data_IF_316402159276
#
_entry.id   IF_316402159276
#
_cell.length_a   1.000
_cell.length_b   1.000
_cell.length_c   1.000
_cell.angle_alpha   90.00
_cell.angle_beta   90.00
_cell.angle_gamma   90.00
#
_symmetry.space_group_name_H-M   'P 1'
#
loop_
_entity.id
_entity.type
_entity.pdbx_description
1 polymer ?
#
# COMPACT_ATOMS: atom_id res chain seq x y z
N UNK A 1 -46.70 -47.68 -21.39
CA UNK A 1 -46.95 -48.11 -22.51
C UNK A 1 -46.07 -46.30 -23.04
N UNK A 2 -44.58 -47.06 -23.62
CA UNK A 2 -43.95 -47.28 -25.28
C UNK A 2 -44.53 -45.92 -26.04
N UNK A 3 -43.50 -45.16 -26.67
CA UNK A 3 -42.06 -45.63 -27.46
C UNK A 3 -42.00 -44.05 -27.87
N UNK A 4 -40.82 -43.14 -27.79
CA UNK A 4 -39.41 -43.77 -28.44
C UNK A 4 -39.67 -43.19 -30.19
N UNK A 5 -39.18 -42.32 -31.16
CA UNK A 5 -37.71 -42.45 -31.49
C UNK A 5 -37.46 -41.25 -32.51
N UNK A 6 -36.28 -40.69 -32.32
CA UNK A 6 -35.22 -40.23 -33.05
C UNK A 6 -35.34 -39.71 -34.55
N UNK A 7 -34.43 -38.82 -35.16
CA UNK A 7 -33.21 -38.16 -35.37
C UNK A 7 -32.88 -37.37 -36.29
N UNK A 8 -32.25 -36.18 -36.56
CA UNK A 8 -31.18 -36.24 -37.94
C UNK A 8 -31.13 -34.67 -37.64
N UNK A 9 -29.87 -33.79 -37.49
CA UNK A 9 -28.71 -33.88 -38.23
C UNK A 9 -28.50 -33.22 -39.10
N UNK A 10 -27.73 -32.08 -39.68
CA UNK A 10 -26.73 -31.73 -40.16
C UNK A 10 -26.44 -30.28 -40.18
N UNK A 11 -25.19 -30.41 -40.13
CA UNK A 11 -23.92 -29.09 -39.99
C UNK A 11 -23.47 -28.98 -41.30
N UNK A 12 -22.90 -27.63 -41.51
CA UNK A 12 -21.90 -27.53 -42.51
C UNK A 12 -21.37 -25.97 -42.49
N UNK A 13 -20.71 -25.17 -41.78
CA UNK A 13 -19.32 -25.13 -42.96
C UNK A 13 -18.83 -24.88 -43.65
N UNK A 14 -18.18 -23.64 -44.47
CA UNK A 14 -17.16 -23.53 -45.18
C UNK A 14 -16.54 -22.33 -45.09
N UNK A 15 -15.27 -22.13 -44.98
CA UNK A 15 -14.21 -21.02 -45.03
C UNK A 15 -13.86 -20.65 -46.41
N UNK A 16 -13.79 -19.08 -46.25
CA UNK A 16 -12.62 -19.12 -47.72
C UNK A 16 -11.53 -17.66 -47.43
N UNK A 17 -10.22 -17.98 -47.29
CA UNK A 17 -8.93 -17.30 -47.13
C UNK A 17 -8.53 -17.25 -48.28
N UNK A 18 -7.71 -16.09 -48.67
CA UNK A 18 -6.47 -15.67 -49.60
C UNK A 18 -6.84 -14.50 -50.71
N UNK A 19 -6.36 -13.47 -50.69
CA UNK A 19 -5.29 -13.41 -51.42
C UNK A 19 -4.06 -12.38 -50.38
N UNK A 20 -2.74 -12.82 -50.68
CA UNK A 20 -1.51 -12.05 -50.18
C UNK A 20 -0.89 -11.74 -51.74
N UNK A 21 -0.55 -10.45 -51.29
CA UNK A 21 0.96 -10.07 -52.39
C UNK A 21 0.64 -9.31 -53.95
N UNK A 22 0.84 -8.23 -54.43
CA UNK A 22 2.13 -7.57 -54.50
C UNK A 22 2.03 -6.31 -55.12
N UNK A 23 2.95 -5.85 -54.66
CA UNK A 23 2.63 -3.97 -54.95
C UNK A 23 3.99 -3.08 -54.65
N UNK A 24 5.31 -3.08 -54.89
CA UNK A 24 6.24 -2.42 -54.40
C UNK A 24 6.26 -1.58 -55.84
N UNK A 25 6.53 -0.34 -55.51
CA UNK A 25 7.46 0.59 -55.89
C UNK A 25 7.20 1.91 -55.83
N UNK A 26 8.27 2.71 -55.21
CA UNK A 26 8.87 3.38 -54.31
C UNK A 26 8.67 4.81 -54.87
N UNK A 27 8.89 5.88 -53.82
CA UNK A 27 9.48 7.72 -53.43
C UNK A 27 7.80 7.78 -53.39
N UNK A 28 7.93 9.21 -52.60
CA UNK A 28 8.58 9.99 -51.97
C UNK A 28 8.14 10.58 -50.43
N UNK A 29 9.08 10.72 -49.36
CA UNK A 29 8.89 12.05 -48.93
C UNK A 29 7.24 12.51 -47.75
N UNK A 30 7.70 11.75 -46.54
CA UNK A 30 7.29 12.73 -45.27
C UNK A 30 6.52 11.88 -43.94
N UNK A 31 7.52 11.27 -43.27
CA UNK A 31 7.23 10.96 -42.08
C UNK A 31 8.18 11.50 -41.20
N UNK A 32 7.91 12.00 -39.90
CA UNK A 32 8.86 12.15 -38.62
C UNK A 32 9.69 10.69 -38.21
N UNK A 33 10.84 11.12 -38.13
CA UNK A 33 11.18 10.40 -37.73
C UNK A 33 11.30 10.21 -36.07
N UNK A 34 10.62 10.25 -35.10
CA UNK A 34 10.29 9.92 -33.78
C UNK A 34 10.54 8.92 -33.01
N UNK A 35 11.38 7.85 -33.70
CA UNK A 35 11.04 6.72 -33.04
C UNK A 35 12.72 5.91 -33.01
N UNK A 36 13.43 6.46 -32.69
CA UNK A 36 15.22 5.99 -31.82
C UNK A 36 15.37 6.93 -31.22
N UNK A 37 15.76 5.79 -29.89
CA UNK A 37 16.48 6.69 -28.81
C UNK A 37 15.55 6.79 -27.29
N UNK A 38 14.03 6.74 -27.85
CA UNK A 38 13.58 6.99 -26.06
C UNK A 38 13.59 5.50 -25.65
N UNK A 39 14.32 5.11 -24.74
CA UNK A 39 14.39 4.38 -23.66
C UNK A 39 14.00 4.95 -23.01
N UNK A 40 12.61 4.57 -22.43
CA UNK A 40 12.10 5.41 -20.81
C UNK A 40 13.02 5.41 -20.14
N UNK A 41 13.85 6.37 -19.54
CA UNK A 41 14.33 6.98 -18.81
C UNK A 41 14.13 6.39 -17.47
N UNK A 42 14.31 5.42 -16.75
CA UNK A 42 14.23 4.79 -15.36
C UNK A 42 14.56 5.92 -14.34
N UNK A 43 13.59 6.45 -14.00
CA UNK A 43 13.76 7.73 -12.42
C UNK A 43 15.07 7.06 -11.91
N UNK A 44 15.72 7.93 -12.59
CA UNK A 44 16.87 8.17 -11.54
C UNK A 44 17.18 8.35 -10.45
N UNK A 45 17.80 7.71 -9.72
CA UNK A 45 17.86 7.97 -7.73
C UNK A 45 18.04 9.44 -7.81
N UNK A 46 18.92 9.87 -8.07
CA UNK A 46 18.52 11.33 -8.74
C UNK A 46 17.62 12.07 -8.37
N UNK A 47 16.36 12.00 -9.61
CA UNK A 47 15.56 12.71 -9.70
C UNK A 47 14.61 12.22 -8.41
N UNK A 48 14.40 10.84 -7.76
CA UNK A 48 13.56 10.50 -6.99
C UNK A 48 14.04 11.44 -5.57
N UNK A 49 15.37 11.28 -5.18
CA UNK A 49 16.03 12.71 -4.64
C UNK A 49 15.73 14.01 -4.56
N UNK A 50 15.65 14.58 -5.62
CA UNK A 50 15.61 15.98 -5.88
C UNK A 50 13.70 15.94 -5.82
N UNK A 51 12.74 15.25 -6.24
CA UNK A 51 11.34 15.32 -6.17
C UNK A 51 11.20 15.07 -3.99
N UNK A 52 12.03 13.86 -3.74
CA UNK A 52 11.95 14.07 -2.28
C UNK A 52 12.13 15.38 -1.46
N UNK A 53 12.98 16.09 -1.90
CA UNK A 53 13.60 17.18 -1.31
C UNK A 53 12.93 18.27 -1.80
N UNK A 54 12.13 18.15 -2.99
CA UNK A 54 11.17 19.32 -2.96
C UNK A 54 9.29 19.18 -2.31
N UNK A 55 9.45 17.58 -1.97
CA UNK A 55 8.32 17.62 -1.41
C UNK A 55 8.54 17.96 0.48
N UNK A 56 9.68 17.75 0.51
CA UNK A 56 9.89 18.90 1.85
C UNK A 56 10.20 19.72 2.29
N UNK A 57 10.79 20.56 1.01
CA UNK A 57 10.96 21.74 0.99
C UNK A 57 9.54 22.36 0.87
N UNK A 58 8.88 21.96 0.20
CA UNK A 58 7.59 22.68 -0.32
C UNK A 58 5.99 22.07 0.70
N UNK A 59 6.63 22.11 1.86
CA UNK A 59 5.33 21.72 2.85
C UNK A 59 4.21 21.20 2.93
N UNK A 60 4.15 20.50 1.80
CA UNK A 60 2.87 19.59 2.13
C UNK A 60 2.95 18.74 2.91
N UNK A 61 3.52 19.28 4.16
CA UNK A 61 2.85 18.84 5.37
C UNK A 61 1.74 18.56 5.72
N UNK A 62 1.11 17.60 5.63
CA UNK A 62 -0.45 17.42 6.81
C UNK A 62 0.27 18.50 7.82
N UNK A 63 -0.63 19.45 8.29
CA UNK A 63 -0.47 20.55 9.21
C UNK A 63 -0.29 19.60 10.90
N UNK A 64 0.55 19.75 10.98
CA UNK A 64 0.83 19.09 12.48
C UNK A 64 1.32 18.16 12.75
N UNK A 65 1.63 17.36 11.70
CA UNK A 65 2.75 15.93 11.78
C UNK A 65 4.06 15.70 11.80
N UNK A 66 4.59 15.23 12.84
CA UNK A 66 6.09 15.13 13.65
C UNK A 66 6.67 14.47 12.50
N UNK A 67 7.36 15.40 11.20
CA UNK A 67 8.13 14.44 10.52
C UNK A 67 9.36 13.53 10.79
N UNK A 68 9.50 13.82 12.58
CA UNK A 68 10.62 12.91 12.49
C UNK A 68 10.54 11.27 13.54
N UNK A 69 9.08 10.91 12.97
CA UNK A 69 8.55 9.64 13.51
C UNK A 69 8.47 9.02 12.58
N UNK A 70 8.23 7.84 12.45
CA UNK A 70 9.13 6.95 13.22
C UNK A 70 11.01 7.58 12.93
N UNK A 71 11.64 7.15 13.87
CA UNK A 71 12.56 7.33 13.66
C UNK A 71 13.46 6.17 13.33
N UNK A 72 13.89 6.48 11.55
CA UNK A 72 14.66 5.05 11.04
C UNK A 72 16.00 4.65 11.18
N UNK A 73 16.02 3.52 11.24
CA UNK A 73 17.19 2.56 11.33
C UNK A 73 18.67 3.42 10.58
N UNK A 74 19.39 3.27 10.98
CA UNK A 74 21.05 4.05 10.25
C UNK A 74 21.26 3.57 8.85
N UNK A 75 20.63 1.91 8.57
CA UNK A 75 20.82 1.43 7.53
C UNK A 75 19.44 1.16 6.46
N UNK A 76 18.37 2.05 6.67
CA UNK A 76 17.02 2.25 6.03
C UNK A 76 17.11 2.42 4.63
N UNK A 77 18.78 2.92 3.96
CA UNK A 77 18.45 2.94 2.80
C UNK A 77 18.74 1.29 1.92
N UNK A 78 19.75 0.82 3.09
CA UNK A 78 19.62 -0.62 2.29
C UNK A 78 18.63 -1.40 2.52
N UNK A 79 17.79 -1.43 3.75
CA UNK A 79 16.74 -2.11 3.81
C UNK A 79 15.87 -1.87 2.41
N UNK A 80 15.45 -0.92 2.41
CA UNK A 80 14.54 -0.12 1.37
C UNK A 80 15.12 -0.95 -0.36
N UNK A 81 16.24 -1.81 -0.55
CA UNK A 81 16.46 -2.12 -1.55
C UNK A 81 15.43 -2.56 -2.58
N UNK A 82 15.25 -3.03 -3.81
CA UNK A 82 16.08 -2.41 -5.09
C UNK A 82 15.97 -0.40 -4.52
N UNK A 83 14.39 -0.21 -4.42
CA UNK A 83 13.86 1.35 -3.66
C UNK A 83 13.06 1.31 -3.20
N UNK A 84 12.41 2.10 -2.43
CA UNK A 84 11.13 2.16 -1.62
C UNK A 84 10.02 2.06 -2.18
N UNK A 85 9.62 2.56 -3.33
CA UNK A 85 8.18 2.15 -4.20
C UNK A 85 8.25 0.81 -4.28
N UNK A 86 9.77 0.03 -4.77
CA UNK A 86 9.30 -1.21 -4.82
C UNK A 86 8.52 -2.25 -3.42
N UNK A 87 9.63 -2.19 -2.10
CA UNK A 87 9.14 -2.53 -0.89
C UNK A 87 7.95 -2.05 -1.05
N UNK A 88 7.22 -0.78 -0.70
CA UNK A 88 6.11 -0.56 -0.37
C UNK A 88 5.08 -0.98 -1.22
N UNK A 89 4.94 -1.38 -2.78
CA UNK A 89 4.46 -1.86 -3.41
C UNK A 89 4.06 -3.37 -3.21
N UNK A 90 5.28 -4.13 -2.46
CA UNK A 90 5.24 -5.17 -2.14
C UNK A 90 4.15 -5.87 -0.72
N UNK A 91 4.45 -4.90 -0.10
CA UNK A 91 3.32 -4.75 1.62
C UNK A 91 2.33 -4.22 0.87
N UNK A 92 1.70 -3.78 -0.26
CA UNK A 92 0.32 -3.26 -0.74
C UNK A 92 -0.02 -4.39 -1.55
N UNK A 93 0.91 -5.15 -1.82
CA UNK A 93 -0.61 -6.54 -2.45
C UNK A 93 0.52 -7.94 -2.21
N UNK A 94 0.54 -8.10 -1.05
CA UNK A 94 1.26 -8.94 -0.71
C UNK A 94 0.85 -10.48 -0.73
N UNK A 95 2.01 -11.28 -1.64
CA UNK A 95 1.91 -12.04 -2.41
C UNK A 95 2.92 -13.66 -1.94
N UNK A 96 2.30 -14.06 -1.12
CA UNK A 96 3.74 -15.11 -0.90
C UNK A 96 4.11 -16.38 -2.14
N UNK A 97 3.21 -16.26 -3.08
CA UNK A 97 3.73 -17.01 -4.33
C UNK A 97 4.57 -16.15 -5.16
N UNK A 98 4.76 -15.18 -5.24
CA UNK A 98 5.38 -14.51 -5.99
C UNK A 98 6.85 -14.27 -5.88
N UNK A 99 7.79 -14.54 -6.32
CA UNK A 99 9.12 -14.48 -6.74
C UNK A 99 9.86 -13.34 -6.37
N UNK A 100 8.79 -12.04 -6.51
CA UNK A 100 9.39 -10.91 -6.26
C UNK A 100 8.75 -10.43 -4.93
N UNK A 101 8.25 -10.86 -4.34
CA UNK A 101 7.59 -10.60 -2.91
C UNK A 101 8.63 -11.24 -1.93
N UNK A 102 8.67 -12.46 -2.41
CA UNK A 102 9.66 -13.05 -1.35
C UNK A 102 11.21 -12.10 -1.33
N UNK A 103 11.62 -11.80 -2.74
CA UNK A 103 12.75 -11.15 -2.33
C UNK A 103 13.06 -10.40 -1.70
N UNK A 104 11.87 -9.74 -2.00
CA UNK A 104 11.80 -8.48 -1.30
C UNK A 104 12.03 -8.69 0.61
N UNK A 105 11.08 -9.58 1.18
CA UNK A 105 11.12 -10.46 2.20
C UNK A 105 11.79 -10.33 2.66
N UNK A 106 13.01 -11.46 1.85
CA UNK A 106 13.64 -11.79 2.67
C UNK A 106 14.95 -11.24 2.83
N UNK A 107 14.79 -10.06 1.80
CA UNK A 107 15.95 -8.98 1.81
C UNK A 107 15.70 -8.32 2.93
N UNK A 108 14.16 -7.93 3.64
CA UNK A 108 14.42 -6.83 4.53
C UNK A 108 14.71 -8.41 6.01
N UNK A 109 14.33 -9.78 5.75
CA UNK A 109 14.65 -10.03 6.70
C UNK A 109 16.26 -10.22 7.31
N UNK A 110 16.61 -9.88 6.00
CA UNK A 110 18.30 -10.30 5.90
C UNK A 110 19.13 -9.08 6.50
N UNK A 111 18.40 -7.77 6.19
CA UNK A 111 19.13 -6.44 6.67
C UNK A 111 18.35 -5.59 7.52
N UNK A 112 17.09 -6.20 7.88
CA UNK A 112 16.81 -5.14 9.04
C UNK A 112 17.35 -6.23 10.48
N UNK A 113 17.54 -5.40 11.51
CA UNK A 113 18.72 -6.21 12.44
C UNK A 113 17.46 -6.27 13.69
N UNK A 114 16.58 -5.32 14.15
CA UNK A 114 15.99 -4.78 15.21
C UNK A 114 14.57 -6.39 14.74
N UNK A 115 14.24 -6.92 14.14
CA UNK A 115 13.47 -7.47 13.83
C UNK A 115 12.74 -8.89 12.44
N UNK A 116 12.04 -8.51 12.03
CA UNK A 116 11.46 -9.61 11.07
C UNK A 116 11.05 -8.45 9.49
N UNK A 117 10.50 -8.58 8.63
CA UNK A 117 9.77 -7.94 7.80
C UNK A 117 8.45 -7.37 8.43
N UNK A 118 7.59 -8.03 8.93
CA UNK A 118 6.59 -8.13 9.93
C UNK A 118 6.44 -6.98 10.82
N UNK A 119 7.73 -7.02 11.66
CA UNK A 119 7.84 -5.92 12.59
C UNK A 119 8.28 -4.29 11.61
N UNK A 120 9.33 -4.76 10.84
CA UNK A 120 9.38 -3.72 9.90
C UNK A 120 8.48 -2.98 9.11
N UNK A 121 7.13 -3.97 9.08
CA UNK A 121 5.51 -3.35 8.19
C UNK A 121 5.08 -2.54 9.44
N UNK A 122 5.08 -2.71 10.68
CA UNK A 122 4.73 -2.33 11.67
C UNK A 122 4.94 -0.79 12.26
N UNK A 123 6.21 -1.27 12.68
CA UNK A 123 7.05 0.08 12.98
C UNK A 123 7.21 1.18 12.08
N UNK A 124 7.58 0.66 10.75
CA UNK A 124 7.78 1.85 9.61
C UNK A 124 6.98 1.83 8.77
N UNK A 125 6.51 1.06 7.97
CA UNK A 125 5.75 1.25 6.24
C UNK A 125 4.66 1.22 6.66
N UNK A 126 3.55 1.52 7.70
CA UNK A 126 2.11 1.85 8.07
C UNK A 126 2.43 3.52 7.61
N UNK A 127 3.70 4.16 8.38
CA UNK A 127 3.40 5.81 8.09
C UNK A 127 4.83 6.00 7.34
N UNK A 128 5.44 5.12 6.69
CA UNK A 128 5.97 6.13 5.51
C UNK A 128 5.55 6.26 4.13
N UNK A 129 5.94 7.54 3.79
CA UNK A 129 5.68 8.30 2.25
C UNK A 129 6.48 7.25 1.40
N UNK A 130 5.27 6.45 0.88
CA UNK A 130 5.58 5.53 0.27
C UNK A 130 5.64 6.02 -1.21
N UNK A 131 5.19 7.18 -1.80
CA UNK A 131 5.01 7.76 -2.97
C UNK A 131 4.92 8.73 -3.26
N UNK A 132 6.02 9.89 -4.01
CA UNK A 132 5.64 11.29 -4.00
C UNK A 132 4.43 11.80 -3.59
N UNK A 133 4.10 12.63 -2.91
CA UNK A 133 3.28 14.12 -3.35
C UNK A 133 2.06 12.74 -2.88
N UNK A 134 1.67 11.69 -2.41
CA UNK A 134 0.85 11.00 -2.06
C UNK A 134 0.88 10.83 -0.72
N UNK A 135 -0.31 10.90 0.02
CA UNK A 135 -0.72 10.33 1.93
C UNK A 135 0.42 8.96 2.04
N UNK A 136 0.67 9.15 4.02
CA UNK A 136 1.48 8.03 3.81
C UNK A 136 0.81 6.19 3.55
N UNK A 137 1.65 5.11 3.63
CA UNK A 137 1.01 4.04 3.52
C UNK A 137 -0.21 3.51 4.04
N UNK A 138 -0.17 3.78 5.20
CA UNK A 138 -1.75 3.43 5.44
C UNK A 138 -2.53 4.23 5.41
N UNK A 139 -2.56 5.48 5.49
CA UNK A 139 -3.72 6.42 4.82
C UNK A 139 -4.01 6.16 2.94
N UNK A 140 -3.12 6.20 2.06
CA UNK A 140 -2.90 5.21 0.91
C UNK A 140 -4.36 4.00 0.88
N UNK A 141 -3.84 2.82 1.86
CA UNK A 141 -4.61 2.05 2.00
C UNK A 141 -5.64 2.16 2.34
N UNK A 142 -6.37 2.62 3.06
CA UNK A 142 -7.62 2.57 3.46
C UNK A 142 -8.69 3.81 2.88
N UNK A 143 -7.77 4.86 1.91
CA UNK A 143 -8.62 5.54 1.12
C UNK A 143 -9.50 4.85 0.14
N UNK A 144 -10.92 5.82 0.44
CA UNK A 144 -12.06 5.55 -0.45
C UNK A 144 -13.05 4.67 0.39
N UNK A 145 -12.62 4.72 1.66
CA UNK A 145 -13.37 4.04 2.66
C UNK A 145 -13.55 2.49 3.18
N UNK A 146 -12.44 2.36 2.43
CA UNK A 146 -11.95 0.85 2.14
C UNK A 146 -11.19 -0.16 3.58
N UNK A 147 -10.77 0.82 4.37
CA UNK A 147 -10.71 0.27 6.14
C UNK A 147 -10.79 -0.87 6.13
N UNK A 148 -12.11 -1.87 5.74
CA UNK A 148 -12.03 -3.67 6.09
C UNK A 148 -11.68 -4.21 5.39
N UNK A 149 -11.44 -3.93 3.66
CA UNK A 149 -10.35 -4.77 3.24
C UNK A 149 -8.82 -4.16 3.23
N UNK A 150 -8.59 -2.94 3.70
CA UNK A 150 -7.22 -2.75 4.02
C UNK A 150 -7.01 -3.73 5.47
N UNK A 151 -7.23 -3.15 6.54
CA UNK A 151 -7.04 -4.43 7.79
C UNK A 151 -7.31 -5.59 7.23
N UNK A 152 -8.54 -6.52 6.53
CA UNK A 152 -8.56 -7.44 6.08
C UNK A 152 -7.54 -7.92 5.27
N UNK A 153 -6.47 -7.18 4.88
CA UNK A 153 -5.31 -7.95 4.36
C UNK A 153 -4.37 -8.07 5.36
N UNK A 154 -4.12 -6.59 6.44
CA UNK A 154 -3.22 -7.10 6.88
C UNK A 154 -3.54 -8.22 8.23
N UNK A 155 -4.62 -8.17 8.62
CA UNK A 155 -5.47 -9.83 9.14
C UNK A 155 -4.77 -10.87 8.31
N UNK A 156 -4.99 -11.18 6.74
CA UNK A 156 -4.44 -12.29 6.26
C UNK A 156 -2.82 -12.13 6.25
N UNK A 157 -2.72 -13.58 5.91
CA UNK A 157 -0.85 -13.85 5.68
C UNK A 157 -0.72 -12.85 4.40
N UNK A 158 0.56 -11.93 4.65
CA UNK A 158 1.80 -12.77 5.37
C UNK A 158 1.79 -12.16 7.21
N UNK A 159 1.27 -11.14 7.10
CA UNK A 159 1.61 -10.48 8.43
C UNK A 159 0.98 -10.82 9.69
N UNK A 160 -0.05 -11.68 9.62
CA UNK A 160 -0.52 -12.86 10.50
C UNK A 160 -1.61 -12.01 11.51
N UNK A 161 -1.97 -11.03 11.48
CA UNK A 161 -2.66 -10.19 12.67
C UNK A 161 -2.32 -8.34 12.03
N UNK A 162 -3.46 -7.56 12.87
CA UNK A 162 -2.68 -6.80 13.69
C UNK A 162 -2.12 -6.18 14.63
N UNK A 163 -0.96 -5.33 14.45
CA UNK A 163 -0.70 -4.83 15.94
C UNK A 163 -1.60 -3.34 16.37
N UNK A 164 -1.80 -3.33 17.40
CA UNK A 164 -3.23 -2.41 17.77
C UNK A 164 -2.49 -1.06 18.42
N UNK A 165 -0.92 -1.69 18.46
CA UNK A 165 -0.12 -0.61 19.25
C UNK A 165 0.91 0.48 18.18
N UNK A 166 0.58 -0.29 17.16
CA UNK A 166 1.86 -0.10 15.50
C UNK A 166 1.24 1.85 15.96
N UNK A 167 2.50 2.41 15.23
CA UNK A 167 1.89 4.04 14.77
C UNK A 167 1.13 4.39 13.84
N UNK A 168 0.34 4.90 13.68
CA UNK A 168 -0.31 5.39 12.48
C UNK A 168 -0.54 6.94 11.89
N UNK A 169 -0.61 7.44 11.25
CA UNK A 169 -0.89 8.67 10.87
C UNK A 169 -2.33 8.81 9.75
N UNK A 170 -3.01 9.54 9.78
CA UNK A 170 -4.38 9.48 8.79
C UNK A 170 -4.97 11.15 8.99
N UNK A 171 -5.49 11.63 8.09
CA UNK A 171 -6.64 12.83 7.63
C UNK A 171 -7.47 12.70 7.84
N UNK A 172 -8.36 12.99 8.83
CA UNK A 172 -9.99 12.76 8.81
C UNK A 172 -10.25 14.33 9.42
N UNK A 173 -11.43 14.33 8.88
CA UNK A 173 -12.53 15.56 9.50
C UNK A 173 -11.66 17.15 9.33
N UNK A 174 -10.61 17.21 8.56
CA UNK A 174 -9.72 18.67 7.96
C UNK A 174 -8.18 18.53 9.07
N UNK A 175 -7.90 17.43 10.02
CA UNK A 175 -7.42 17.13 11.18
C UNK A 175 -6.44 16.09 10.97
N UNK A 176 -4.89 16.22 11.45
CA UNK A 176 -4.39 14.86 10.98
C UNK A 176 -4.49 14.17 12.91
N UNK A 177 -4.54 12.79 12.68
CA UNK A 177 -4.70 12.36 14.13
C UNK A 177 -3.33 10.95 13.65
N UNK A 178 -2.59 11.06 14.85
CA UNK A 178 -1.12 10.77 15.07
C UNK A 178 -1.21 9.54 15.98
N UNK A 179 -0.69 8.48 16.42
CA UNK A 179 -0.59 7.51 17.59
C UNK A 179 -0.54 6.22 17.33
N UNK A 180 -0.91 5.73 18.20
CA UNK A 180 -0.96 3.96 18.24
C UNK A 180 -2.67 3.47 17.72
N UNK A 181 -2.70 2.99 16.58
CA UNK A 181 -3.56 2.43 16.17
C UNK A 181 -5.05 2.31 17.11
N UNK A 182 -4.66 1.30 17.86
CA UNK A 182 -5.99 1.52 18.67
C UNK A 182 -7.21 3.03 18.98
N UNK A 183 -5.77 3.77 19.63
CA UNK A 183 -6.26 4.90 20.40
C UNK A 183 -6.68 5.90 19.43
N UNK A 184 -6.18 5.88 17.93
CA UNK A 184 -6.61 6.96 16.78
C UNK A 184 -7.62 6.32 16.77
N UNK A 185 -8.35 5.06 16.53
CA UNK A 185 -9.43 4.84 16.20
C UNK A 185 -10.58 4.70 17.18
N UNK A 186 -10.09 4.57 18.62
CA UNK A 186 -11.17 4.43 19.44
C UNK A 186 -11.69 5.91 19.91
N UNK A 187 -11.01 6.80 19.45
CA UNK A 187 -10.85 8.34 19.44
C UNK A 187 -11.82 8.90 18.55
N UNK A 188 -11.55 8.47 17.22
CA UNK A 188 -12.21 8.91 16.20
C UNK A 188 -14.05 8.47 16.25
N UNK A 189 -14.01 6.62 16.58
CA UNK A 189 -15.31 6.28 16.79
C UNK A 189 -16.22 6.63 17.70
N UNK A 190 -15.39 7.34 19.01
CA UNK A 190 -16.13 8.17 20.08
C UNK A 190 -16.22 9.35 19.78
N UNK A 191 -15.93 10.13 19.20
CA UNK A 191 -15.92 11.14 18.33
C UNK A 191 -16.55 12.08 17.32
N UNK A 192 -16.43 10.79 16.77
CA UNK A 192 -16.89 11.37 14.94
C UNK A 192 -18.11 10.28 14.33
N UNK A 193 -18.20 9.22 14.98
CA UNK A 193 -19.23 7.99 14.64
C UNK A 193 -20.74 8.72 14.13
N UNK A 194 -21.15 9.82 14.74
CA UNK A 194 -22.26 9.88 14.48
C UNK A 194 -22.35 11.63 13.44
N UNK A 195 -21.45 12.25 12.98
CA UNK A 195 -20.93 13.04 12.57
C UNK A 195 -20.35 13.23 10.98
N UNK A 196 -19.70 12.29 10.86
CA UNK A 196 -18.52 12.27 9.81
C UNK A 196 -19.02 10.68 8.61
N UNK A 197 -19.25 11.56 7.49
CA UNK A 197 -18.99 10.33 5.92
C UNK A 197 -18.49 9.35 6.72
N UNK A 198 -17.34 9.25 6.92
CA UNK A 198 -16.38 8.04 7.33
C UNK A 198 -16.61 7.59 8.75
N UNK A 199 -17.80 7.72 9.14
CA UNK A 199 -18.16 6.83 10.75
C UNK A 199 -18.66 5.50 10.35
N UNK A 200 -18.59 4.30 9.29
CA UNK A 200 -18.64 3.26 8.89
C UNK A 200 -17.03 3.12 8.90
N UNK A 201 -16.39 3.68 8.50
CA UNK A 201 -14.95 3.31 8.47
C UNK A 201 -14.18 3.38 10.28
N UNK A 202 -14.52 3.87 10.67
CA UNK A 202 -14.05 3.84 12.35
C UNK A 202 -14.77 2.70 13.21
N UNK A 203 -16.37 2.32 13.04
CA UNK A 203 -16.38 1.52 13.38
C UNK A 203 -16.06 0.08 12.81
N UNK A 204 -16.17 -0.12 11.22
CA UNK A 204 -15.68 -1.23 11.00
C UNK A 204 -13.97 -1.50 11.59
N UNK A 205 -12.77 -0.45 11.34
CA UNK A 205 -11.58 -0.11 12.03
C UNK A 205 -11.62 -0.86 13.61
N UNK A 206 -12.44 -0.55 14.83
CA UNK A 206 -12.71 -0.89 16.07
C UNK A 206 -13.57 -2.50 15.91
N UNK A 207 -14.32 -2.72 15.11
CA UNK A 207 -14.19 -4.07 15.29
C UNK A 207 -13.50 -4.42 15.13
N UNK A 208 -12.29 -5.13 14.06
CA UNK A 208 -11.36 -5.34 14.03
C UNK A 208 -10.16 -5.50 15.20
N UNK A 209 -10.12 -4.24 15.29
CA UNK A 209 -8.64 -3.77 16.58
C UNK A 209 -9.44 -4.00 17.94
N UNK A 210 -11.02 -4.62 18.38
CA UNK A 210 -11.51 -5.22 18.98
C UNK A 210 -11.54 -7.04 19.16
N UNK A 211 -11.28 -6.60 18.64
CA UNK A 211 -10.85 -8.76 17.69
C UNK A 211 -9.50 -9.67 18.55
N UNK A 212 -9.71 -10.52 19.32
CA UNK A 212 -8.90 -11.00 19.83
C UNK A 212 -8.21 -12.18 18.55
N UNK A 213 -8.75 -12.48 18.22
CA UNK A 213 -8.48 -13.54 17.35
C UNK A 213 -7.60 -13.01 15.97
N UNK A 214 -7.55 -11.76 16.06
CA UNK A 214 -6.95 -11.03 14.65
C UNK A 214 -5.77 -10.39 15.05
N UNK A 215 -5.73 -9.73 16.75
CA UNK A 215 -4.53 -9.20 17.49
C UNK A 215 -3.38 -9.71 17.88
N UNK A 216 -2.23 -9.20 17.69
CA UNK A 216 -0.80 -9.56 17.52
C UNK A 216 -0.32 -9.73 18.82
N UNK A 217 -0.81 -8.25 19.53
CA UNK A 217 -0.31 -7.94 20.71
C UNK A 217 -1.60 -7.37 21.58
N UNK A 218 -1.20 -7.37 22.83
CA UNK A 218 -2.70 -6.76 23.90
C UNK A 218 -2.76 -5.36 23.78
N UNK A 219 -3.45 -4.54 23.82
CA UNK A 219 -3.30 -3.07 23.74
C UNK A 219 -2.88 -2.62 24.62
N UNK A 220 -1.82 -2.00 24.64
CA UNK A 220 -1.29 -1.14 25.90
C UNK A 220 -2.01 0.14 25.96
N UNK A 221 -1.85 0.90 27.30
CA UNK A 221 -2.49 2.16 27.47
C UNK A 221 -1.60 3.13 26.69
N UNK A 222 -2.36 4.21 26.60
CA UNK A 222 -1.07 5.35 26.24
C UNK A 222 0.34 5.75 27.39
N UNK A 223 0.02 5.35 28.51
CA UNK A 223 0.98 5.72 29.65
C UNK A 223 2.25 4.79 29.41
N UNK A 224 1.85 3.47 29.27
CA UNK A 224 2.95 2.38 28.72
C UNK A 224 3.33 2.86 27.51
N UNK A 225 2.79 3.41 26.34
CA UNK A 225 3.65 3.32 25.10
C UNK A 225 4.26 4.61 24.92
N UNK A 226 3.98 5.57 25.98
CA UNK A 226 4.94 7.07 26.20
C UNK A 226 6.14 6.34 27.11
N UNK A 227 6.24 5.18 27.79
CA UNK A 227 7.25 4.76 28.64
C UNK A 227 8.34 4.56 27.48
N UNK A 228 7.81 3.59 27.05
CA UNK A 228 8.70 2.69 25.76
C UNK A 228 8.80 3.52 24.63
N UNK A 229 8.07 4.36 24.39
CA UNK A 229 8.06 5.10 23.15
C UNK A 229 8.32 6.65 23.29
N UNK A 230 8.86 7.02 23.80
CA UNK A 230 8.71 8.69 24.33
C UNK A 230 8.64 9.30 23.63
N UNK A 231 9.32 9.31 22.40
CA UNK A 231 9.06 10.37 21.02
C UNK A 231 7.88 10.13 20.05
N UNK A 232 6.89 8.84 20.15
CA UNK A 232 5.99 8.83 19.64
C UNK A 232 4.81 9.98 19.95
N UNK A 233 4.46 10.67 18.56
CA UNK A 233 3.41 11.33 18.66
C UNK A 233 2.33 10.95 18.58
N UNK A 234 1.20 11.43 19.50
CA UNK A 234 0.24 11.23 20.04
C UNK A 234 -0.49 12.20 20.12
N UNK A 235 -1.70 12.49 19.48
CA UNK A 235 -2.50 13.95 18.89
C UNK A 235 -3.90 13.81 19.28
N UNK A 236 -4.34 12.49 20.02
CA UNK A 236 -5.54 12.38 20.49
C UNK A 236 -5.83 12.88 21.95
N UNK A 237 -6.78 13.59 22.05
CA UNK A 237 -6.74 14.69 23.18
C UNK A 237 -8.10 14.49 23.83
#
# INVERSE_FOLDING_TARGET
MRKLILFSILALSTQLSIFAASGKDSASEATPDCLENAIPNTLDSKNTNNIEQIVELQNVRSHGANPNYPIFPDNIDEILKPDKRTVCDAYAVPNEIDPSYRSVMKHIDKTYKDGDHKDFFFRYVLSMNCWPFRENFFAYMIKGGNVGHAMGNIMKSPYGGLDPNAFIRIEREGRVFEGPMYHVYEYLEKNYKNKSESSNEYIAAMKRLKSSRYQLYPVKSLNQIKKEEPNMPISIR
#
